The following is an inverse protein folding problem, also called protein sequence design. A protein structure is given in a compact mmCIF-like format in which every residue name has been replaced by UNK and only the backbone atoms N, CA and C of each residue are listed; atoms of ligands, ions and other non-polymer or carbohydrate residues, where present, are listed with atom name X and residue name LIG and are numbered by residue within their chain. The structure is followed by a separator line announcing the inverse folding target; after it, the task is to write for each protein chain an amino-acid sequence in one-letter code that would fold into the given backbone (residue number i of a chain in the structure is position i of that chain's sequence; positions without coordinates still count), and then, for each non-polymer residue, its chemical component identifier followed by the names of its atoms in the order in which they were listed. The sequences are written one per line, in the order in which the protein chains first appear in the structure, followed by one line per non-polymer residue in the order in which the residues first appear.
data_IF_437790499740
#
_entry.id   IF_437790499740
#
_cell.length_a   1.000
_cell.length_b   1.000
_cell.length_c   1.000
_cell.angle_alpha   90.00
_cell.angle_beta   90.00
_cell.angle_gamma   90.00
#
_symmetry.space_group_name_H-M   'P 1'
#
loop_
_entity.id
_entity.type
_entity.pdbx_description
1 polymer ?
#
# COMPACT_ATOMS: atom_id res chain seq x y z
N UNK A 1 -20.87 22.16 4.62
CA UNK A 1 -19.66 22.62 5.86
C UNK A 1 -18.47 22.08 5.82
N UNK A 2 -17.53 23.36 6.28
CA UNK A 2 -15.97 22.89 5.96
C UNK A 2 -15.51 22.55 7.63
N UNK A 3 -14.76 21.52 7.08
CA UNK A 3 -13.51 21.33 8.16
C UNK A 3 -13.39 21.99 9.40
N UNK A 4 -13.18 23.54 9.10
CA UNK A 4 -12.41 24.43 9.36
C UNK A 4 -13.68 24.42 11.13
N UNK A 5 -14.95 24.20 10.55
CA UNK A 5 -15.57 24.32 11.70
C UNK A 5 -15.85 23.08 12.89
N UNK A 6 -15.16 22.30 12.37
CA UNK A 6 -15.38 20.72 13.30
C UNK A 6 -13.71 21.08 13.89
N UNK A 7 -12.81 21.20 13.53
CA UNK A 7 -11.50 21.62 13.97
C UNK A 7 -11.12 22.99 15.47
N UNK A 8 -12.26 23.48 14.99
CA UNK A 8 -12.26 24.36 15.95
C UNK A 8 -13.01 24.31 17.67
N UNK A 9 -14.11 23.34 17.35
CA UNK A 9 -14.60 22.72 18.24
C UNK A 9 -14.60 21.72 19.10
N UNK A 10 -13.71 20.76 18.55
CA UNK A 10 -13.65 19.58 19.04
C UNK A 10 -12.22 19.43 19.59
N UNK A 11 -11.89 19.22 20.93
CA UNK A 11 -10.13 18.42 21.14
C UNK A 11 -10.16 17.65 21.34
N UNK A 12 -9.87 17.29 19.47
CA UNK A 12 -9.40 16.06 18.96
C UNK A 12 -8.61 16.29 18.37
N UNK A 13 -7.59 15.19 17.65
CA UNK A 13 -6.55 15.07 17.36
C UNK A 13 -7.13 14.68 15.61
N UNK A 14 -6.90 15.87 14.88
CA UNK A 14 -7.09 14.78 12.99
C UNK A 14 -6.17 14.49 12.39
N UNK A 15 -6.54 13.44 11.93
CA UNK A 15 -5.60 12.41 11.20
C UNK A 15 -6.43 12.90 9.81
N UNK A 16 -5.79 12.94 8.87
CA UNK A 16 -5.58 12.88 7.65
C UNK A 16 -4.94 12.27 6.51
N UNK A 17 -5.75 11.26 6.24
CA UNK A 17 -4.96 10.88 4.96
C UNK A 17 -5.28 10.05 4.05
N UNK A 18 -4.52 9.93 2.55
CA UNK A 18 -4.97 10.58 1.33
C UNK A 18 -3.86 10.28 0.12
N UNK A 19 -4.29 10.21 -1.03
CA UNK A 19 -3.31 9.71 -1.89
C UNK A 19 -2.92 11.24 -2.81
N UNK A 20 -1.14 11.58 -2.70
CA UNK A 20 -0.93 13.07 -3.51
C UNK A 20 -1.88 14.27 -2.24
N UNK A 21 -1.47 14.09 -1.42
CA UNK A 21 -1.66 15.12 -0.17
C UNK A 21 -1.28 16.61 -0.55
N UNK A 22 0.38 15.97 -1.04
CA UNK A 22 1.23 16.92 -0.88
C UNK A 22 0.74 17.83 -2.23
N UNK A 23 -0.11 17.68 -3.80
CA UNK A 23 -0.10 18.10 -4.85
C UNK A 23 -1.72 18.38 -4.67
N UNK A 24 -2.42 18.10 -4.05
CA UNK A 24 -4.16 18.25 -4.08
C UNK A 24 -4.09 19.66 -3.80
N UNK A 25 -5.32 20.23 -3.99
CA UNK A 25 -5.36 21.57 -3.92
C UNK A 25 -6.01 21.51 -1.91
N UNK A 26 -6.02 20.51 -1.38
CA UNK A 26 -5.67 20.88 0.26
C UNK A 26 -4.89 21.18 0.94
N UNK A 27 -4.00 21.68 0.67
CA UNK A 27 -2.36 22.47 0.93
C UNK A 27 -1.80 23.35 0.06
N UNK A 28 -2.19 23.60 -1.13
CA UNK A 28 -2.03 24.76 -2.01
C UNK A 28 -2.75 25.98 -1.69
N UNK A 29 -2.13 27.37 -2.15
CA UNK A 29 -2.76 28.50 -1.73
C UNK A 29 -2.48 29.10 -0.30
N UNK A 30 -3.19 30.15 -0.55
CA UNK A 30 -2.92 30.84 0.94
C UNK A 30 -3.39 30.67 2.29
N UNK A 31 -4.60 29.52 2.36
CA UNK A 31 -5.23 28.67 2.87
C UNK A 31 -4.58 27.06 3.11
N UNK A 32 -4.02 26.96 1.89
CA UNK A 32 -3.31 25.87 2.60
C UNK A 32 -2.02 25.89 2.84
N UNK A 33 -1.11 27.08 2.90
CA UNK A 33 -0.33 27.26 3.66
C UNK A 33 -0.56 27.40 5.10
N UNK A 34 -1.60 27.92 5.59
CA UNK A 34 -1.68 27.75 7.07
C UNK A 34 -2.27 26.84 7.68
N UNK A 35 -2.64 25.43 7.10
CA UNK A 35 -2.97 24.32 7.13
C UNK A 35 -1.61 23.56 7.07
N UNK A 36 -0.26 23.43 6.28
CA UNK A 36 0.67 23.24 5.81
C UNK A 36 1.33 23.51 6.97
N UNK A 37 1.88 24.84 7.66
CA UNK A 37 2.48 24.77 8.85
C UNK A 37 2.22 24.19 10.28
N UNK A 38 1.31 23.49 10.33
CA UNK A 38 0.83 22.84 11.16
C UNK A 38 0.49 21.03 11.31
N UNK A 39 0.72 20.48 10.58
CA UNK A 39 0.55 19.37 10.00
C UNK A 39 1.95 19.04 9.63
N UNK A 40 2.59 17.50 10.27
CA UNK A 40 3.51 17.01 9.86
C UNK A 40 3.27 16.00 8.87
N UNK A 41 3.59 16.18 7.64
CA UNK A 41 3.40 14.92 6.42
C UNK A 41 4.76 13.50 6.88
N UNK A 42 3.76 12.27 6.79
CA UNK A 42 4.57 11.16 6.66
C UNK A 42 4.02 10.31 5.19
N UNK A 43 5.05 10.72 4.77
CA UNK A 43 4.89 9.75 3.10
C UNK A 43 4.99 8.31 3.17
N UNK A 44 4.14 7.47 2.90
CA UNK A 44 4.17 6.32 2.85
C UNK A 44 5.39 5.90 1.47
N UNK A 45 6.61 5.25 2.17
CA UNK A 45 7.63 4.66 0.85
C UNK A 45 7.24 3.18 1.06
N UNK A 46 7.97 2.57 -0.06
CA UNK A 46 7.86 0.98 -0.46
C UNK A 46 8.60 0.45 1.02
N UNK A 47 8.60 -0.51 1.36
CA UNK A 47 9.12 -1.46 2.55
C UNK A 47 10.51 -1.93 1.59
N UNK A 48 11.46 -1.57 2.93
CA UNK A 48 12.99 -1.80 2.34
C UNK A 48 12.88 -3.58 2.48
N UNK A 49 13.32 -4.40 1.63
CA UNK A 49 13.69 -5.71 1.98
C UNK A 49 14.13 -5.88 3.37
N UNK A 50 13.67 -6.81 3.66
CA UNK A 50 14.27 -6.63 5.44
C UNK A 50 13.55 -7.73 6.21
N UNK A 51 13.85 -7.93 7.55
CA UNK A 51 12.67 -9.03 8.24
C UNK A 51 11.16 -8.22 8.35
N UNK A 52 10.77 -6.75 8.76
CA UNK A 52 9.65 -6.60 8.26
C UNK A 52 8.80 -7.09 7.38
N UNK A 53 9.35 -6.85 6.16
CA UNK A 53 8.81 -6.90 5.19
C UNK A 53 8.76 -8.79 5.00
N UNK A 54 9.31 -9.51 5.08
CA UNK A 54 8.70 -10.97 5.10
C UNK A 54 7.78 -11.31 6.59
N UNK A 55 7.89 -10.40 7.62
CA UNK A 55 6.63 -10.06 8.55
C UNK A 55 5.55 -10.33 8.07
N UNK A 56 5.41 -8.70 7.07
CA UNK A 56 4.04 -8.32 6.40
C UNK A 56 3.72 -9.74 5.55
N UNK A 57 4.83 -10.08 4.91
CA UNK A 57 3.95 -11.09 3.66
C UNK A 57 4.09 -12.23 4.69
N UNK A 58 4.28 -12.54 5.83
CA UNK A 58 3.44 -13.89 7.31
C UNK A 58 2.50 -13.82 7.51
N UNK A 59 2.33 -12.17 7.39
CA UNK A 59 0.70 -11.36 8.36
C UNK A 59 -0.31 -11.79 7.10
N UNK A 60 -0.09 -11.35 6.08
CA UNK A 60 -0.98 -11.70 4.80
C UNK A 60 -1.49 -13.12 4.24
N UNK A 61 -0.62 -13.81 4.32
CA UNK A 61 -0.31 -15.25 3.94
C UNK A 61 -1.53 -15.76 5.38
N UNK A 62 -1.54 -15.52 6.71
CA UNK A 62 -1.90 -15.58 7.36
C UNK A 62 -3.33 -15.58 7.58
N UNK A 63 -3.75 -14.48 6.63
CA UNK A 63 -5.02 -14.36 6.32
C UNK A 63 -5.82 -15.19 5.48
N UNK A 64 -5.21 -15.62 4.37
CA UNK A 64 -5.71 -16.89 3.65
C UNK A 64 -6.87 -17.95 4.33
N UNK A 65 -7.25 -18.15 3.92
CA UNK A 65 -8.37 -19.08 4.12
C UNK A 65 -8.60 -20.17 2.76
N UNK A 66 -7.23 -20.48 1.95
CA UNK A 66 -7.41 -21.35 1.21
C UNK A 66 -6.96 -22.96 1.64
N UNK A 67 -7.81 -24.14 1.64
CA UNK A 67 -7.65 -25.18 1.86
C UNK A 67 -6.60 -25.92 2.09
N UNK A 68 -5.91 -25.69 0.83
CA UNK A 68 -4.95 -26.82 -0.08
C UNK A 68 -3.74 -25.77 0.25
N UNK A 69 -3.80 -24.49 1.08
CA UNK A 69 -2.52 -23.92 0.91
C UNK A 69 -1.71 -24.09 1.89
N UNK A 70 -0.10 -24.50 2.07
CA UNK A 70 -0.06 -24.71 2.62
C UNK A 70 1.10 -23.48 3.51
N UNK A 71 1.47 -22.90 5.17
CA UNK A 71 1.79 -21.96 5.06
C UNK A 71 2.96 -21.92 5.38
N UNK A 72 3.64 -20.71 4.65
CA UNK A 72 5.01 -20.70 4.36
C UNK A 72 5.65 -20.24 3.28
N UNK A 73 4.72 -20.72 2.48
CA UNK A 73 4.34 -21.00 0.68
C UNK A 73 4.81 -19.52 0.15
N UNK A 74 4.04 -18.39 1.14
CA UNK A 74 4.28 -16.61 0.46
C UNK A 74 5.23 -16.22 0.74
N UNK A 75 5.87 -16.72 2.56
CA UNK A 75 7.16 -16.24 3.23
C UNK A 75 8.69 -16.75 2.47
N UNK A 76 8.47 -18.43 1.61
CA UNK A 76 9.34 -18.20 1.07
C UNK A 76 9.76 -17.66 -0.33
N UNK A 77 8.46 -17.08 -0.79
CA UNK A 77 8.47 -16.51 -1.95
C UNK A 77 9.01 -14.59 -1.71
N UNK A 78 8.95 -14.15 -1.04
CA UNK A 78 9.53 -13.30 -0.05
C UNK A 78 10.22 -11.86 -1.11
N UNK A 79 10.97 -12.69 -1.12
CA UNK A 79 12.32 -11.91 -2.35
C UNK A 79 11.33 -11.04 -3.61
N UNK A 80 10.40 -12.70 -3.98
CA UNK A 80 10.45 -12.34 -5.63
C UNK A 80 8.89 -11.48 -5.05
N UNK A 81 7.99 -11.60 -4.12
CA UNK A 81 7.34 -10.24 -3.60
C UNK A 81 7.40 -9.26 -3.69
N UNK A 82 9.16 -8.94 -3.33
CA UNK A 82 9.32 -7.48 -2.92
C UNK A 82 9.55 -6.96 -4.53
N UNK A 83 10.23 -7.47 -5.16
CA UNK A 83 10.82 -7.48 -6.32
C UNK A 83 9.97 -6.80 -7.43
N UNK A 84 9.00 -7.90 -7.32
CA UNK A 84 7.81 -7.97 -8.23
C UNK A 84 6.87 -6.37 -7.77
N UNK A 85 6.52 -6.21 -6.75
CA UNK A 85 5.75 -5.16 -5.89
C UNK A 85 6.58 -3.57 -6.25
N UNK A 86 7.61 -4.11 -6.24
CA UNK A 86 8.74 -2.97 -5.52
C UNK A 86 8.27 -2.22 -3.94
N UNK A 87 7.84 -3.25 -3.00
CA UNK A 87 7.72 -3.06 -1.82
C UNK A 87 6.84 -2.31 -1.46
N UNK A 88 5.80 -2.29 -2.44
CA UNK A 88 4.94 -1.24 -2.14
C UNK A 88 3.37 -2.32 -1.82
N UNK A 89 3.14 -2.16 -0.22
CA UNK A 89 1.72 -2.88 0.40
C UNK A 89 0.74 -3.09 -0.73
N UNK A 90 0.40 -2.02 -1.27
CA UNK A 90 -0.95 -1.79 -1.90
C UNK A 90 -0.91 -2.87 -3.26
N UNK A 91 0.05 -2.61 -3.96
CA UNK A 91 0.13 -3.95 -5.19
C UNK A 91 0.56 -5.28 -4.47
N UNK A 92 1.22 -5.49 -3.58
CA UNK A 92 1.25 -6.97 -2.31
C UNK A 92 -0.11 -7.51 -2.17
N UNK A 93 -1.20 -6.67 -1.35
CA UNK A 93 -2.22 -7.07 -1.26
C UNK A 93 -3.49 -7.12 -2.47
N UNK A 94 -3.20 -6.48 -4.17
CA UNK A 94 -3.84 -6.57 -4.77
C UNK A 94 -3.44 -8.19 -5.49
N UNK A 95 -2.28 -8.02 -5.43
CA UNK A 95 -1.64 -9.28 -6.03
C UNK A 95 -1.91 -10.37 -5.21
N UNK A 96 -1.88 -10.62 -3.96
CA UNK A 96 -2.27 -12.11 -3.04
C UNK A 96 -3.82 -11.85 -3.41
N UNK A 97 -4.89 -11.28 -2.56
CA UNK A 97 -6.07 -11.14 -3.55
C UNK A 97 -6.29 -11.56 -5.20
N UNK A 98 -5.90 -11.24 -5.18
CA UNK A 98 -6.50 -11.53 -6.70
C UNK A 98 -5.66 -13.09 -7.13
N UNK A 99 -4.52 -13.50 -7.03
CA UNK A 99 -4.23 -15.02 -7.00
C UNK A 99 -5.76 -15.84 -5.68
N UNK A 100 -5.59 -15.20 -4.41
CA UNK A 100 -6.73 -16.18 -3.78
C UNK A 100 -7.89 -16.65 -4.40
N UNK A 101 -8.24 -14.74 -4.90
CA UNK A 101 -9.45 -15.17 -5.85
C UNK A 101 -9.56 -16.10 -6.87
N UNK A 102 -8.49 -16.09 -7.85
CA UNK A 102 -8.27 -17.58 -8.68
C UNK A 102 -8.10 -18.87 -8.30
N UNK A 103 -7.29 -19.12 -7.55
CA UNK A 103 -7.29 -20.12 -6.94
C UNK A 103 -9.03 -20.96 -6.27
N UNK A 104 -9.39 -19.89 -5.60
CA UNK A 104 -11.03 -20.10 -5.29
C UNK A 104 -11.93 -20.94 -6.64
N UNK A 105 -11.39 -19.61 -7.47
CA UNK A 105 -12.14 -20.21 -8.94
C UNK A 105 -12.03 -21.07 -9.70
N UNK A 106 -10.34 -21.60 -9.33
CA UNK A 106 -10.14 -22.63 -10.04
C UNK A 106 -10.24 -23.94 -9.24
N UNK A 107 -10.83 -23.72 -8.51
CA UNK A 107 -11.13 -24.53 -7.43
C UNK A 107 -9.26 -24.76 -6.93
N UNK A 108 -8.28 -24.83 -6.73
CA UNK A 108 -6.88 -25.53 -6.91
C UNK A 108 -6.89 -24.77 -5.29
N UNK A 109 -6.84 -23.49 -4.88
CA UNK A 109 -7.55 -23.04 -3.38
C UNK A 109 -6.00 -23.64 -2.45
N UNK A 110 -4.57 -23.35 -3.52
CA UNK A 110 -3.33 -22.52 -3.06
C UNK A 110 -2.65 -21.61 -4.13
N UNK A 111 -1.81 -20.53 -3.15
CA UNK A 111 -1.30 -19.76 -4.36
C UNK A 111 0.29 -20.52 -4.67
N UNK A 112 0.67 -20.24 -5.33
CA UNK A 112 1.80 -20.48 -6.09
C UNK A 112 2.70 -19.07 -6.98
N UNK A 113 4.05 -19.16 -6.91
CA UNK A 113 4.77 -18.16 -7.79
C UNK A 113 3.79 -18.03 -9.40
N UNK A 114 3.48 -18.89 -10.24
CA UNK A 114 2.94 -18.76 -11.11
C UNK A 114 1.44 -18.41 -11.44
N UNK A 115 0.58 -18.93 -10.20
CA UNK A 115 -0.90 -18.02 -9.96
C UNK A 115 -0.46 -16.27 -9.61
N UNK A 116 0.64 -15.85 -8.63
CA UNK A 116 0.90 -14.64 -8.48
C UNK A 116 1.58 -13.73 -9.95
N UNK A 117 2.13 -14.69 -10.59
CA UNK A 117 2.62 -14.02 -11.87
C UNK A 117 1.52 -13.58 -12.84
N UNK A 118 0.12 -14.57 -12.49
CA UNK A 118 -0.68 -13.99 -13.45
C UNK A 118 -1.62 -12.82 -13.20
N UNK A 119 -1.63 -12.66 -11.74
CA UNK A 119 -2.42 -11.38 -11.72
C UNK A 119 -1.48 -10.07 -12.45
N UNK A 120 -2.40 -8.88 -12.91
CA UNK A 120 -1.74 -7.58 -13.63
C UNK A 120 -1.56 -7.14 -12.54
N UNK A 121 0.09 -6.63 -12.37
CA UNK A 121 0.06 -5.25 -11.06
C UNK A 121 -0.18 -4.53 -12.10
N UNK A 122 -1.42 -3.29 -11.69
CA UNK A 122 -2.01 -2.07 -12.18
C UNK A 122 -0.58 -0.97 -11.52
N UNK A 123 0.56 -0.94 -12.18
CA UNK A 123 1.29 -0.18 -11.88
C UNK A 123 0.51 1.60 -11.69
N UNK A 124 -0.45 1.74 -11.36
CA UNK A 124 -1.09 3.18 -11.16
C UNK A 124 -0.83 3.68 -10.29
N UNK A 125 0.50 3.43 -9.78
CA UNK A 125 0.27 4.13 -8.23
C UNK A 125 2.19 4.88 -8.37
N UNK A 126 2.33 4.60 -9.98
CA UNK A 126 4.17 4.41 -9.68
C UNK A 126 3.90 6.13 -10.48
N UNK A 127 2.95 6.73 -10.99
CA UNK A 127 2.98 8.35 -11.93
C UNK A 127 3.55 9.27 -10.08
N UNK A 128 3.15 8.94 -8.64
CA UNK A 128 3.14 9.62 -8.15
C UNK A 128 5.08 9.63 -7.08
N UNK A 129 5.62 8.42 -7.34
CA UNK A 129 6.63 8.02 -7.00
C UNK A 129 7.88 8.66 -7.69
N UNK A 130 7.43 8.89 -9.34
CA UNK A 130 8.86 9.13 -10.09
C UNK A 130 8.49 11.13 -10.31
N UNK A 131 7.52 11.53 -9.83
CA UNK A 131 7.50 13.11 -9.77
C UNK A 131 8.36 13.44 -8.23
N UNK A 132 8.62 12.79 -6.91
CA UNK A 132 8.97 12.79 -5.86
C UNK A 132 10.78 13.00 -6.03
N UNK A 133 11.15 11.87 -7.26
CA UNK A 133 12.59 11.50 -7.41
C UNK A 133 13.47 12.91 -8.36
N UNK A 134 12.55 13.78 -9.11
CA UNK A 134 12.79 13.92 -9.92
C UNK A 134 13.07 15.94 -9.25
N UNK A 135 12.33 15.93 -8.21
CA UNK A 135 12.28 17.31 -7.26
C UNK A 135 13.39 17.31 -6.37
N UNK A 136 13.95 16.03 -6.66
CA UNK A 136 15.89 16.43 -5.38
C UNK A 136 16.46 16.25 -6.57
N UNK A 137 17.06 17.00 -7.38
CA UNK A 137 18.17 17.11 -7.95
C UNK A 137 18.34 18.82 -8.80
#
# INVERSE_FOLDING_TARGET
MTSKYFSERIPATFVYAGIDIEHSNLLSGTRGQQIAGRFTLIPTAPFPYNTEWKGLVATLESTLLLHRHQPGTLTSLDRYLHDRTGGMIGALSHAIRGAAIDAILTGTESITKKSLAAIPLDHSAQSLSHLTARARR
#
